data_IF_839420214435
#
_entry.id   IF_839420214435
#
_cell.length_a   1.000
_cell.length_b   1.000
_cell.length_c   1.000
_cell.angle_alpha   90.00
_cell.angle_beta   90.00
_cell.angle_gamma   90.00
#
_symmetry.space_group_name_H-M   'P 1'
#
loop_
_entity.id
_entity.type
_entity.pdbx_description
1 polymer ?
#
# COMPACT_ATOMS: atom_id res chain seq x y z
N UNK A 1 -18.85 6.11 1.89
CA UNK A 1 -18.82 6.67 0.56
C UNK A 1 -20.04 5.75 -0.07
N UNK A 2 -20.55 6.72 -0.70
CA UNK A 2 -21.53 5.34 -1.39
C UNK A 2 -21.22 5.50 -3.10
N UNK A 3 -21.43 4.52 -3.92
CA UNK A 3 -20.52 3.72 -4.83
C UNK A 3 -21.40 4.68 -6.23
N UNK A 4 -22.56 5.39 -6.16
CA UNK A 4 -23.47 6.88 -6.87
C UNK A 4 -22.57 7.46 -6.88
N UNK A 5 -21.65 8.53 -5.81
CA UNK A 5 -20.92 9.37 -5.88
C UNK A 5 -19.46 9.16 -6.74
N UNK A 6 -18.60 8.09 -6.23
CA UNK A 6 -17.34 8.02 -6.31
C UNK A 6 -16.62 6.99 -7.52
N UNK A 7 -18.08 6.36 -8.08
CA UNK A 7 -17.97 5.26 -9.27
C UNK A 7 -17.69 4.06 -8.58
N UNK A 8 -18.37 2.68 -9.11
CA UNK A 8 -17.82 1.26 -8.51
C UNK A 8 -16.47 1.27 -7.90
N UNK A 9 -15.36 1.33 -9.36
CA UNK A 9 -14.16 0.89 -9.32
C UNK A 9 -13.08 1.68 -8.36
N UNK A 10 -13.88 2.93 -7.45
CA UNK A 10 -12.80 3.68 -6.75
C UNK A 10 -13.55 2.91 -5.07
N UNK A 11 -15.17 3.07 -5.26
CA UNK A 11 -15.65 2.12 -4.23
C UNK A 11 -14.72 0.74 -3.37
N UNK A 12 -14.90 -0.04 -4.72
CA UNK A 12 -14.49 -1.08 -4.66
C UNK A 12 -12.94 -1.68 -4.13
N UNK A 13 -11.86 -0.90 -4.62
CA UNK A 13 -10.56 -0.81 -4.21
C UNK A 13 -10.82 -0.05 -2.83
N UNK A 14 -11.11 1.28 -2.68
CA UNK A 14 -11.10 1.75 -0.91
C UNK A 14 -11.82 0.90 0.18
N UNK A 15 -13.01 -0.07 -0.31
CA UNK A 15 -13.11 -1.49 0.14
C UNK A 15 -12.25 -2.45 0.45
N UNK A 16 -11.62 -3.08 -0.58
CA UNK A 16 -10.26 -4.02 -0.44
C UNK A 16 -9.12 -4.15 -0.03
N UNK A 17 -8.63 -2.18 0.35
CA UNK A 17 -7.91 -1.57 0.98
C UNK A 17 -8.36 -1.47 2.44
N UNK A 18 -9.23 -1.19 3.38
CA UNK A 18 -9.96 -1.42 4.36
C UNK A 18 -10.18 -2.97 4.94
N UNK A 19 -10.56 -3.87 3.97
CA UNK A 19 -10.61 -5.32 4.43
C UNK A 19 -9.05 -5.66 4.65
N UNK A 20 -7.98 -5.77 4.10
CA UNK A 20 -6.84 -6.16 4.04
C UNK A 20 -6.18 -5.64 5.00
N UNK A 21 -6.51 -4.00 5.51
CA UNK A 21 -5.87 -3.87 6.46
C UNK A 21 -6.76 -3.95 7.87
N UNK A 22 -7.24 -4.59 7.83
CA UNK A 22 -8.31 -4.80 8.80
C UNK A 22 -8.10 -6.32 9.28
N UNK A 23 -8.05 -7.03 8.32
CA UNK A 23 -7.56 -8.69 8.15
C UNK A 23 -5.95 -8.33 8.91
N UNK A 24 -5.14 -7.59 8.61
CA UNK A 24 -3.43 -7.26 9.14
C UNK A 24 -3.71 -7.02 10.26
N UNK A 25 -4.73 -6.23 10.72
CA UNK A 25 -4.76 -5.73 12.49
C UNK A 25 -5.08 -6.83 13.36
N UNK A 26 -5.95 -7.82 12.78
CA UNK A 26 -6.10 -9.02 13.43
C UNK A 26 -5.15 -10.09 13.59
N UNK A 27 -4.40 -10.06 12.49
CA UNK A 27 -3.21 -10.71 12.67
C UNK A 27 -1.66 -10.18 13.42
N UNK A 28 -2.09 -9.08 13.66
CA UNK A 28 -0.65 -8.01 14.43
C UNK A 28 -0.67 -9.12 16.09
N UNK A 29 -2.34 -8.61 17.08
CA UNK A 29 -2.06 -9.84 18.02
C UNK A 29 -1.48 -10.91 17.87
N UNK A 30 -2.06 -11.55 17.13
CA UNK A 30 -1.15 -13.23 16.64
C UNK A 30 0.40 -13.27 16.58
N UNK A 31 1.06 -12.22 15.24
CA UNK A 31 2.22 -12.12 15.00
C UNK A 31 3.13 -11.51 16.28
N UNK A 32 2.81 -10.83 17.04
CA UNK A 32 3.38 -10.23 18.70
C UNK A 32 3.29 -11.23 19.53
N UNK A 33 2.55 -12.48 19.73
CA UNK A 33 2.50 -13.34 20.35
C UNK A 33 3.39 -14.57 19.97
N UNK A 34 2.91 -14.98 18.83
CA UNK A 34 3.29 -16.29 18.35
C UNK A 34 4.68 -16.06 17.64
N UNK A 35 4.67 -14.93 16.77
CA UNK A 35 5.67 -14.75 15.85
C UNK A 35 4.79 -15.29 14.58
N UNK A 36 6.18 -14.30 13.35
CA UNK A 36 5.21 -14.25 11.88
C UNK A 36 5.78 -16.11 11.11
N UNK A 37 6.33 -16.39 11.91
CA UNK A 37 6.50 -18.10 10.92
C UNK A 37 5.51 -19.03 11.33
N UNK A 38 4.77 -18.65 12.66
CA UNK A 38 3.02 -19.65 12.94
C UNK A 38 2.33 -19.21 11.90
N UNK A 39 2.09 -18.01 11.00
CA UNK A 39 0.95 -17.79 10.15
C UNK A 39 1.14 -18.92 8.85
N UNK A 40 0.43 -18.79 8.22
CA UNK A 40 -0.07 -19.68 7.39
C UNK A 40 0.48 -19.15 6.17
N UNK A 41 0.65 -19.16 5.03
CA UNK A 41 1.68 -18.76 4.12
C UNK A 41 0.35 -17.79 3.42
N UNK A 42 -0.58 -17.85 3.23
CA UNK A 42 -2.10 -16.77 2.78
C UNK A 42 -2.20 -16.09 3.78
N UNK A 43 -1.63 -15.96 4.96
CA UNK A 43 -2.14 -14.70 6.25
C UNK A 43 -0.38 -14.38 5.96
N UNK A 44 0.81 -15.19 5.77
CA UNK A 44 1.74 -14.02 5.31
C UNK A 44 1.79 -13.15 4.51
N UNK A 45 1.26 -13.64 3.31
CA UNK A 45 0.64 -12.83 1.53
C UNK A 45 0.31 -11.56 2.28
N UNK A 46 -0.81 -11.93 2.72
CA UNK A 46 -2.08 -11.15 3.05
C UNK A 46 -0.84 -10.09 4.18
N UNK A 47 -0.14 -9.83 4.97
CA UNK A 47 0.58 -9.27 5.90
C UNK A 47 1.81 -8.92 5.23
N UNK A 48 2.49 -9.14 4.18
CA UNK A 48 2.97 -8.77 3.37
C UNK A 48 2.60 -7.43 2.23
N UNK A 49 1.15 -7.79 1.93
CA UNK A 49 0.60 -6.99 0.65
C UNK A 49 0.10 -5.39 2.03
N UNK A 50 -0.07 -6.01 3.34
CA UNK A 50 -1.16 -4.91 4.34
C UNK A 50 0.35 -4.28 4.52
N UNK A 51 1.48 -4.37 4.37
CA UNK A 51 2.40 -3.64 5.06
C UNK A 51 3.30 -3.09 3.78
N UNK A 52 2.81 -3.24 2.26
CA UNK A 52 3.19 -2.40 1.14
C UNK A 52 2.03 -1.19 1.41
N UNK A 53 0.64 -1.82 1.27
CA UNK A 53 -0.07 -0.64 1.25
C UNK A 53 -0.26 0.63 2.47
N UNK A 54 0.27 -0.13 3.37
CA UNK A 54 0.38 0.87 4.34
C UNK A 54 1.87 1.79 4.56
N UNK A 55 2.84 1.36 3.70
CA UNK A 55 3.75 2.20 3.29
C UNK A 55 3.27 3.53 2.05
N UNK A 56 2.67 2.78 1.05
CA UNK A 56 2.03 3.11 0.23
C UNK A 56 1.74 4.28 0.32
N UNK A 57 0.30 4.24 1.30
CA UNK A 57 -0.37 5.57 1.62
C UNK A 57 0.81 6.62 2.30
N UNK A 58 1.78 6.61 2.70
CA UNK A 58 3.17 7.72 2.44
C UNK A 58 3.02 8.40 1.22
N UNK A 59 3.32 9.65 1.19
CA UNK A 59 3.67 10.34 0.00
C UNK A 59 4.50 11.53 0.50
N UNK A 60 5.56 12.11 -0.16
CA UNK A 60 6.32 13.40 0.30
C UNK A 60 5.35 14.47 -0.31
N UNK A 61 5.55 15.25 0.54
CA UNK A 61 4.49 16.72 0.76
C UNK A 61 5.58 17.57 0.30
N UNK A 62 5.05 18.57 -0.74
CA UNK A 62 5.27 19.55 -1.36
C UNK A 62 5.87 20.71 -0.37
N UNK A 63 5.39 21.08 0.54
CA UNK A 63 5.68 21.59 1.94
C UNK A 63 6.79 20.89 3.26
N UNK A 64 6.84 19.68 2.56
CA UNK A 64 7.88 19.14 3.72
C UNK A 64 9.36 18.64 2.93
N UNK A 65 9.32 19.23 1.89
CA UNK A 65 10.99 19.26 0.98
C UNK A 65 11.94 20.09 1.48
N UNK A 66 11.29 21.37 2.07
CA UNK A 66 12.60 21.74 2.87
C UNK A 66 13.24 21.10 3.95
N UNK A 67 11.96 20.24 5.00
CA UNK A 67 12.61 19.51 6.20
C UNK A 67 13.46 18.78 6.05
N UNK A 68 12.65 17.41 5.09
CA UNK A 68 12.91 16.17 4.74
C UNK A 68 14.01 16.15 2.89
N UNK A 69 14.07 17.07 2.21
CA UNK A 69 15.29 16.87 1.07
C UNK A 69 14.28 15.96 0.05
N UNK A 70 13.09 15.33 0.57
CA UNK A 70 12.29 14.54 -0.98
C UNK A 70 11.36 15.66 -1.49
N UNK A 71 11.36 15.28 -2.63
CA UNK A 71 10.63 16.29 -3.64
C UNK A 71 8.86 16.12 -4.00
N UNK A 72 8.43 16.96 -2.96
CA UNK A 72 6.81 17.11 -3.42
C UNK A 72 6.57 16.28 -4.28
N UNK A 73 5.56 15.43 -4.14
CA UNK A 73 4.73 14.71 -5.47
C UNK A 73 3.18 15.27 -5.34
N UNK A 74 2.43 14.65 -6.49
CA UNK A 74 0.98 14.87 -6.91
C UNK A 74 0.45 14.21 -7.56
N UNK A 75 -0.25 12.92 -6.92
CA UNK A 75 -0.73 12.36 -7.34
C UNK A 75 -2.14 12.05 -8.05
N UNK A 76 -2.67 12.21 -8.91
CA UNK A 76 -4.20 12.22 -9.68
C UNK A 76 -4.67 10.59 -8.82
N UNK A 77 -6.26 11.08 -8.77
CA UNK A 77 -7.09 10.00 -7.90
C UNK A 77 -7.35 8.97 -8.84
N UNK A 78 -7.17 9.13 -10.23
CA UNK A 78 -6.85 7.80 -11.22
C UNK A 78 -5.90 7.24 -11.21
N UNK A 79 -4.73 7.71 -10.96
CA UNK A 79 -3.44 6.96 -10.26
C UNK A 79 -3.30 6.46 -9.28
N UNK A 80 -3.93 7.09 -8.06
CA UNK A 80 -4.06 5.99 -6.59
C UNK A 80 -4.77 5.14 -7.07
N UNK A 81 -5.89 5.18 -7.21
CA UNK A 81 -7.09 3.73 -7.60
C UNK A 81 -6.63 2.44 -8.57
N UNK A 82 -6.06 2.62 -9.13
CA UNK A 82 -5.07 1.95 -10.22
C UNK A 82 -4.09 1.27 -9.63
N UNK A 83 -2.91 2.17 -8.77
CA UNK A 83 -1.75 1.97 -8.07
C UNK A 83 -2.52 0.75 -6.78
N UNK A 84 -3.68 1.37 -6.11
CA UNK A 84 -3.89 0.24 -4.68
C UNK A 84 -4.37 -1.07 -5.30
N UNK A 85 -5.08 -0.67 -6.50
CA UNK A 85 -5.86 -1.63 -7.42
C UNK A 85 -4.81 -2.63 -7.76
N UNK A 86 -3.73 -2.28 -8.51
CA UNK A 86 -2.59 -3.53 -8.98
C UNK A 86 -1.80 -4.18 -7.08
N UNK A 87 -1.73 -3.15 -6.58
CA UNK A 87 -1.28 -4.02 -4.91
C UNK A 87 -2.35 -5.06 -4.42
N UNK A 88 -3.45 -4.86 -4.50
CA UNK A 88 -4.54 -5.86 -4.45
C UNK A 88 -4.89 -7.11 -5.04
N UNK A 89 -4.38 -6.71 -6.53
CA UNK A 89 -4.28 -7.69 -6.97
C UNK A 89 -2.99 -8.88 -6.93
N UNK A 90 -2.22 -8.19 -6.46
CA UNK A 90 -1.04 -8.67 -6.11
C UNK A 90 0.15 -9.16 -7.14
N UNK A 91 -0.04 -7.79 -8.28
CA UNK A 91 0.94 -7.82 -9.42
C UNK A 91 2.77 -6.90 -8.76
N UNK A 92 2.40 -6.74 -7.49
CA UNK A 92 4.30 -5.73 -6.94
C UNK A 92 4.32 -6.69 -5.88
N UNK A 93 3.73 -8.42 -5.68
CA UNK A 93 3.56 -8.98 -4.63
C UNK A 93 5.89 -9.52 -4.63
N UNK A 94 6.35 -9.43 -5.61
CA UNK A 94 7.71 -9.85 -5.61
C UNK A 94 8.74 -8.38 -5.17
N UNK A 95 8.28 -6.89 -5.19
CA UNK A 95 8.82 -5.40 -4.58
C UNK A 95 8.95 -5.90 -3.26
N UNK A 96 10.00 -5.18 -2.85
CA UNK A 96 10.30 -5.20 -1.47
C UNK A 96 9.42 -3.86 -0.87
N UNK A 97 8.94 -4.09 0.27
CA UNK A 97 8.25 -3.24 1.17
C UNK A 97 8.56 -1.83 1.13
N UNK A 98 10.11 -1.41 1.18
CA UNK A 98 10.79 -0.25 1.41
C UNK A 98 10.39 0.37 0.08
N UNK A 99 10.40 -0.13 -1.04
CA UNK A 99 10.18 0.82 -2.48
C UNK A 99 8.83 0.97 -2.54
N UNK A 100 8.15 0.95 -1.48
CA UNK A 100 6.12 1.85 -0.80
C UNK A 100 6.37 3.00 -0.39
N UNK A 101 7.85 2.88 0.29
CA UNK A 101 7.61 4.23 0.91
C UNK A 101 7.87 5.57 0.75
N UNK A 102 7.60 6.75 1.11
CA UNK A 102 7.22 7.94 0.14
C UNK A 102 7.87 8.27 -1.64
N UNK A 103 7.36 7.14 -2.07
CA UNK A 103 6.68 7.39 -3.57
C UNK A 103 5.60 8.05 -4.01
N UNK A 104 5.41 8.52 -4.82
CA UNK A 104 4.13 8.83 -5.97
C UNK A 104 3.21 8.10 -6.59
N UNK A 105 2.64 7.45 -7.75
CA UNK A 105 2.01 6.22 -8.27
C UNK A 105 2.89 4.76 -8.57
N UNK A 106 2.51 4.09 -8.73
CA UNK A 106 2.91 2.27 -8.74
C UNK A 106 4.23 2.72 -9.83
N UNK A 107 4.67 2.69 -10.39
CA UNK A 107 5.65 3.31 -11.58
C UNK A 107 6.87 3.35 -10.48
N UNK A 108 6.91 4.32 -9.60
CA UNK A 108 7.59 4.89 -8.68
C UNK A 108 8.18 4.09 -7.43
N UNK A 109 7.08 3.30 -7.38
CA UNK A 109 7.82 2.21 -6.54
C UNK A 109 8.57 1.28 -7.36
N UNK A 110 7.88 0.59 -8.43
CA UNK A 110 8.71 0.00 -9.14
C UNK A 110 10.06 0.12 -9.88
N UNK A 111 10.18 1.38 -9.86
CA UNK A 111 11.55 2.23 -10.50
C UNK A 111 12.52 2.18 -9.11
N UNK A 112 11.70 2.52 -7.78
CA UNK A 112 12.66 2.63 -7.11
C UNK A 112 13.13 1.19 -5.93
N UNK A 113 12.40 -0.30 -6.77
CA UNK A 113 12.82 -1.16 -6.26
C UNK A 113 14.26 -2.01 -7.05
N UNK A 114 14.00 -0.95 -8.28
CA UNK A 114 15.35 -1.38 -9.13
C UNK A 114 16.75 -1.34 -8.42
N UNK A 115 16.60 0.25 -7.08
CA UNK A 115 17.79 0.69 -6.67
C UNK A 115 17.85 0.09 -5.28
N UNK A 116 17.46 -0.47 -4.79
CA UNK A 116 17.35 -1.58 -3.75
C UNK A 116 18.28 -3.14 -3.77
#
# INVERSE_FOLDING_TARGET
MAPEIVGEEHYNVAQGVKQLLARYNELQDIIAILGMDELSEDDKLIVSRARKIQRFLSQPFHVAEQFNGFPGKYVPVKDTIRSFREVLDGKHDDLPEAAFLFVGAIEEAVEKAKTL
#
